data_IF_498274228835
#
_entry.id   IF_498274228835
#
_cell.length_a   1.000
_cell.length_b   1.000
_cell.length_c   1.000
_cell.angle_alpha   90.00
_cell.angle_beta   90.00
_cell.angle_gamma   90.00
#
_symmetry.space_group_name_H-M   'P 1'
#
loop_
_entity.id
_entity.type
_entity.pdbx_description
1 polymer ?
#
# COMPACT_ATOMS: atom_id res chain seq x y z
N UNK A 1 53.45 35.16 -2.78
CA UNK A 1 51.46 35.39 -2.43
C UNK A 1 50.96 34.43 -3.13
N UNK A 2 50.75 32.78 -2.64
CA UNK A 2 49.87 31.95 -2.56
C UNK A 2 48.56 31.99 -2.05
N UNK A 3 47.17 32.20 -3.15
CA UNK A 3 45.82 31.86 -2.26
C UNK A 3 45.54 30.67 -2.36
N UNK A 4 45.46 29.96 -1.13
CA UNK A 4 44.65 28.36 -0.97
C UNK A 4 43.28 28.72 -1.13
N UNK A 5 42.74 27.87 -2.32
CA UNK A 5 41.36 27.89 -2.89
C UNK A 5 41.00 26.84 -1.79
N UNK A 6 39.75 26.85 -0.83
CA UNK A 6 39.41 26.10 -0.23
C UNK A 6 38.36 25.41 -1.07
N UNK A 7 38.55 23.76 -1.23
CA UNK A 7 37.51 23.00 -2.09
C UNK A 7 36.22 22.99 -1.27
N UNK A 8 35.19 23.36 -1.04
CA UNK A 8 33.89 22.66 -0.78
C UNK A 8 33.67 21.46 -1.49
N UNK A 9 33.75 20.60 -0.73
CA UNK A 9 32.98 19.43 -1.15
C UNK A 9 31.61 19.09 -1.19
N UNK A 10 30.62 19.72 -2.09
CA UNK A 10 29.49 19.46 -2.22
C UNK A 10 29.07 18.03 -1.97
N UNK A 11 28.40 17.41 -0.94
CA UNK A 11 28.04 16.37 -1.06
C UNK A 11 26.44 15.90 -2.13
N UNK A 12 26.35 15.18 -2.18
CA UNK A 12 25.18 14.89 -3.56
C UNK A 12 24.22 15.34 -3.01
N UNK A 13 23.42 16.73 -3.86
CA UNK A 13 22.31 17.25 -3.30
C UNK A 13 21.10 16.24 -3.23
N UNK A 14 20.80 16.12 -1.93
CA UNK A 14 19.14 15.02 -1.52
C UNK A 14 18.45 15.81 -2.66
N UNK A 15 17.71 15.40 -3.84
CA UNK A 15 16.82 15.93 -4.44
C UNK A 15 15.01 15.45 -3.68
N UNK A 16 14.59 16.10 -3.83
CA UNK A 16 12.92 15.72 -3.41
C UNK A 16 12.51 15.12 -3.64
N UNK A 17 11.99 13.92 -2.60
CA UNK A 17 11.23 13.14 -2.86
C UNK A 17 10.22 13.18 -4.04
N UNK A 18 10.25 12.59 -5.14
CA UNK A 18 9.36 12.50 -5.83
C UNK A 18 8.01 11.95 -5.67
N UNK A 19 7.05 12.81 -6.08
CA UNK A 19 5.40 12.43 -5.24
C UNK A 19 4.58 11.32 -6.39
N UNK A 20 3.90 10.71 -4.97
CA UNK A 20 3.28 9.44 -5.99
C UNK A 20 2.36 9.84 -6.87
N UNK A 21 1.99 9.36 -8.27
CA UNK A 21 0.91 10.03 -9.14
C UNK A 21 -0.27 8.99 -8.39
N UNK A 22 -1.66 9.92 -8.65
CA UNK A 22 -3.08 9.18 -8.30
C UNK A 22 -3.18 8.54 -9.63
N UNK A 23 -4.01 7.76 -9.24
CA UNK A 23 -4.96 7.58 -10.35
C UNK A 23 -6.38 8.86 -11.19
N UNK A 24 -6.70 8.42 -12.35
CA UNK A 24 -7.45 9.47 -12.74
C UNK A 24 -8.82 8.70 -13.24
N UNK A 25 -9.36 8.21 -12.34
CA UNK A 25 -10.24 7.46 -12.37
C UNK A 25 -11.70 8.42 -12.83
N UNK A 26 -12.34 7.89 -13.56
CA UNK A 26 -13.57 8.17 -14.76
C UNK A 26 -14.41 6.63 -15.25
N UNK A 27 -15.35 6.29 -14.13
CA UNK A 27 -16.29 5.04 -14.87
C UNK A 27 -17.29 5.93 -15.57
N UNK A 28 -17.21 4.66 -16.68
CA UNK A 28 -18.41 5.26 -17.63
C UNK A 28 -19.78 5.06 -16.70
N UNK A 29 -20.74 4.62 -18.01
CA UNK A 29 -22.12 4.16 -16.92
C UNK A 29 -21.96 2.98 -16.57
N UNK A 30 -22.65 2.48 -15.26
CA UNK A 30 -22.26 1.13 -14.83
C UNK A 30 -23.41 0.32 -15.03
N UNK A 31 -23.59 -0.99 -15.43
CA UNK A 31 -24.81 -2.06 -14.94
C UNK A 31 -24.50 -2.75 -13.91
N UNK A 32 -25.43 -2.67 -13.26
CA UNK A 32 -25.82 -3.63 -12.26
C UNK A 32 -25.18 -5.25 -12.17
N UNK A 33 -24.26 -5.72 -11.42
CA UNK A 33 -24.25 -7.22 -11.43
C UNK A 33 -25.25 -7.63 -11.02
N UNK A 34 -25.39 -8.94 -11.67
CA UNK A 34 -26.42 -9.66 -11.60
C UNK A 34 -26.55 -11.03 -11.74
N UNK A 35 -25.22 -11.37 -11.71
CA UNK A 35 -24.90 -12.89 -11.83
C UNK A 35 -24.60 -13.88 -10.70
N UNK A 36 -25.07 -12.97 -9.70
CA UNK A 36 -24.74 -13.58 -8.26
C UNK A 36 -23.29 -14.30 -7.83
N UNK A 37 -22.82 -14.95 -8.47
CA UNK A 37 -21.11 -15.52 -8.32
C UNK A 37 -20.40 -14.68 -8.81
N UNK A 38 -18.72 -14.80 -8.16
CA UNK A 38 -18.01 -14.75 -9.10
C UNK A 38 -17.36 -16.20 -9.49
N UNK A 39 -16.90 -15.96 -11.06
CA UNK A 39 -16.49 -16.90 -11.40
C UNK A 39 -14.72 -17.25 -11.79
N UNK A 40 -14.20 -18.04 -11.70
CA UNK A 40 -12.63 -18.32 -12.22
C UNK A 40 -12.11 -17.67 -13.73
N UNK A 41 -11.57 -16.59 -13.50
CA UNK A 41 -11.08 -16.22 -14.91
C UNK A 41 -12.44 -15.10 -15.92
N UNK A 42 -13.25 -15.02 -14.95
CA UNK A 42 -14.97 -14.31 -14.44
C UNK A 42 -14.03 -12.81 -15.21
N UNK A 43 -15.06 -12.17 -16.64
CA UNK A 43 -14.66 -10.68 -17.28
C UNK A 43 -16.12 -9.98 -16.99
N UNK A 44 -15.50 -9.02 -15.58
CA UNK A 44 -16.39 -7.89 -15.39
C UNK A 44 -16.19 -6.62 -16.08
N UNK A 45 -16.67 -6.01 -17.13
CA UNK A 45 -16.61 -4.65 -17.51
C UNK A 45 -17.76 -3.98 -17.29
N UNK A 46 -17.74 -2.31 -16.87
CA UNK A 46 -18.24 -1.84 -16.98
C UNK A 46 -19.66 -2.25 -16.02
N UNK A 47 -19.45 -2.63 -14.32
CA UNK A 47 -20.22 -3.38 -13.68
C UNK A 47 -20.52 -2.79 -12.24
N UNK A 48 -21.52 -2.56 -11.54
CA UNK A 48 -21.48 -1.87 -10.11
C UNK A 48 -22.05 -3.08 -9.15
N UNK A 49 -21.03 -3.70 -8.24
CA UNK A 49 -21.16 -4.41 -7.26
C UNK A 49 -21.98 -3.71 -6.17
N UNK A 50 -23.26 -3.86 -5.84
CA UNK A 50 -23.35 -2.92 -4.77
C UNK A 50 -24.32 -3.77 -4.04
N UNK A 51 -23.79 -3.61 -2.59
CA UNK A 51 -23.66 -4.57 -1.15
C UNK A 51 -23.90 -5.86 -1.11
N UNK A 52 -22.89 -6.57 -2.21
CA UNK A 52 -23.34 -7.69 -2.80
C UNK A 52 -22.19 -8.76 -1.38
N UNK A 53 -22.82 -9.90 -1.26
CA UNK A 53 -21.95 -10.51 -0.20
C UNK A 53 -21.19 -11.97 -1.03
N UNK A 54 -20.17 -11.41 -1.20
CA UNK A 54 -19.06 -12.33 -2.37
C UNK A 54 -18.19 -13.74 -1.58
N UNK A 55 -18.58 -13.80 0.06
CA UNK A 55 -18.12 -14.56 0.91
C UNK A 55 -18.03 -15.32 0.32
N UNK A 56 -16.37 -16.30 0.32
CA UNK A 56 -16.20 -17.91 -0.15
C UNK A 56 -16.21 -17.42 -1.81
N UNK A 57 -16.21 -16.43 -2.76
CA UNK A 57 -16.60 -16.72 -4.18
C UNK A 57 -15.36 -16.94 -4.25
N UNK A 58 -15.19 -17.94 -5.43
CA UNK A 58 -14.11 -17.96 -6.23
C UNK A 58 -13.86 -16.68 -7.80
N UNK A 59 -13.40 -16.13 -7.91
CA UNK A 59 -12.97 -14.64 -9.08
C UNK A 59 -11.50 -15.00 -9.43
N UNK A 60 -10.72 -15.84 -9.21
CA UNK A 60 -9.12 -16.16 -9.38
C UNK A 60 -9.27 -15.91 -10.87
N UNK A 61 -8.16 -15.08 -11.19
CA UNK A 61 -7.58 -14.71 -12.39
C UNK A 61 -8.78 -13.80 -13.65
N UNK A 62 -9.71 -13.30 -12.12
CA UNK A 62 -10.76 -12.61 -13.48
C UNK A 62 -10.41 -10.96 -13.48
N UNK A 63 -10.90 -10.49 -14.05
CA UNK A 63 -10.74 -9.16 -14.80
C UNK A 63 -11.70 -8.35 -14.59
N UNK A 64 -11.50 -7.26 -13.50
CA UNK A 64 -12.65 -6.26 -13.32
C UNK A 64 -11.81 -4.83 -14.07
N UNK A 65 -12.47 -4.44 -14.66
CA UNK A 65 -12.67 -3.11 -15.96
C UNK A 65 -13.45 -2.18 -15.68
N UNK A 66 -13.36 -1.04 -15.33
CA UNK A 66 -14.25 -0.14 -14.95
C UNK A 66 -15.23 -0.08 -14.33
N UNK A 67 -14.71 -0.75 -13.16
CA UNK A 67 -16.09 -1.58 -11.97
C UNK A 67 -16.26 -0.78 -10.67
N UNK A 68 -17.30 -0.92 -9.99
CA UNK A 68 -17.48 -0.23 -8.84
C UNK A 68 -17.77 -1.18 -8.08
N UNK A 69 -17.41 -1.38 -6.80
CA UNK A 69 -17.90 -2.25 -5.71
C UNK A 69 -17.85 -1.50 -4.43
N UNK A 70 -19.44 -1.56 -4.39
CA UNK A 70 -19.89 -0.43 -3.27
C UNK A 70 -20.22 -1.33 -1.67
N UNK A 71 -19.90 -1.19 -0.46
CA UNK A 71 -20.47 -2.01 0.39
C UNK A 71 -20.21 -3.59 0.60
N UNK A 72 -19.40 -3.77 -0.74
CA UNK A 72 -19.45 -5.69 -0.68
C UNK A 72 -18.38 -6.41 0.42
N UNK A 73 -19.13 -7.15 0.82
CA UNK A 73 -18.48 -8.51 1.82
C UNK A 73 -17.17 -9.40 0.98
N UNK A 74 -16.61 -8.98 1.40
CA UNK A 74 -14.99 -10.04 0.67
C UNK A 74 -14.62 -11.26 1.69
N UNK A 75 -15.30 -11.96 3.12
CA UNK A 75 -15.09 -12.33 3.46
C UNK A 75 -14.56 -13.95 2.83
N UNK A 76 -12.90 -14.42 2.99
CA UNK A 76 -12.17 -15.59 2.23
C UNK A 76 -13.02 -15.55 0.28
N UNK A 77 -12.91 -14.22 -0.22
CA UNK A 77 -13.06 -14.06 -1.35
C UNK A 77 -11.56 -14.26 -2.01
N UNK A 78 -11.99 -15.32 -3.26
CA UNK A 78 -10.23 -15.91 -3.78
C UNK A 78 -10.54 -14.86 -4.83
N UNK A 79 -9.36 -14.31 -5.01
CA UNK A 79 -9.57 -13.10 -5.99
C UNK A 79 -8.34 -13.34 -6.62
N UNK A 80 -7.06 -14.48 -6.29
CA UNK A 80 -5.72 -14.56 -6.57
C UNK A 80 -5.37 -14.59 -8.05
N UNK A 81 -4.38 -13.74 -8.67
CA UNK A 81 -4.33 -13.60 -10.01
C UNK A 81 -5.10 -12.61 -10.57
N UNK A 82 -5.88 -12.26 -9.99
CA UNK A 82 -6.96 -11.16 -10.32
C UNK A 82 -6.64 -9.86 -10.76
N UNK A 83 -6.72 -9.28 -12.20
CA UNK A 83 -6.65 -7.82 -12.39
C UNK A 83 -8.11 -6.90 -12.42
N UNK A 84 -7.80 -6.11 -11.41
CA UNK A 84 -8.52 -4.74 -11.25
C UNK A 84 -8.17 -4.04 -11.66
N UNK A 85 -8.89 -3.14 -12.77
CA UNK A 85 -8.14 -2.14 -13.46
C UNK A 85 -9.13 -0.80 -13.73
N UNK A 86 -9.02 0.73 -13.74
CA UNK A 86 -9.64 1.24 -13.65
C UNK A 86 -10.97 1.25 -12.39
N UNK A 87 -10.74 0.87 -11.61
CA UNK A 87 -11.61 0.39 -10.86
C UNK A 87 -11.80 1.14 -9.52
N UNK A 88 -13.29 1.32 -8.60
CA UNK A 88 -13.35 1.71 -7.46
C UNK A 88 -14.06 0.64 -6.72
N UNK A 89 -13.51 0.57 -5.40
CA UNK A 89 -13.54 0.13 -4.38
C UNK A 89 -14.51 0.90 -2.53
N UNK A 90 -15.53 1.09 -2.71
CA UNK A 90 -15.96 2.09 -1.37
C UNK A 90 -16.75 1.03 -0.50
N UNK A 91 -16.62 1.40 0.62
CA UNK A 91 -16.65 0.53 1.69
C UNK A 91 -16.24 -0.84 2.25
N UNK A 92 -15.25 -2.04 1.32
CA UNK A 92 -15.23 -3.05 1.25
C UNK A 92 -15.12 -3.72 2.94
N UNK A 93 -15.43 -4.50 3.50
CA UNK A 93 -15.53 -4.98 4.35
C UNK A 93 -15.31 -6.72 4.36
N UNK A 94 -14.16 -7.27 4.93
CA UNK A 94 -13.91 -8.50 4.98
C UNK A 94 -12.42 -9.09 5.87
N UNK A 95 -12.45 -10.88 5.90
CA UNK A 95 -11.01 -11.20 6.27
C UNK A 95 -11.17 -12.21 5.38
N UNK A 96 -9.43 -12.23 5.24
CA UNK A 96 -8.99 -13.46 5.01
C UNK A 96 -9.37 -13.38 3.12
N UNK A 97 -9.76 -12.07 2.21
CA UNK A 97 -9.52 -11.76 1.40
C UNK A 97 -8.32 -12.00 0.75
N UNK A 98 -8.37 -13.52 -0.47
CA UNK A 98 -6.85 -13.28 -1.00
C UNK A 98 -6.88 -12.51 -2.43
N UNK A 99 -5.55 -11.68 -2.76
CA UNK A 99 -5.38 -11.11 -4.01
C UNK A 99 -4.14 -11.62 -3.92
N UNK A 100 -3.55 -12.49 -3.58
CA UNK A 100 -2.26 -12.97 -4.03
C UNK A 100 -2.18 -12.94 -5.67
N UNK A 101 -0.80 -11.95 -5.97
CA UNK A 101 -0.51 -12.08 -7.35
C UNK A 101 -1.31 -11.32 -8.51
N UNK A 102 -2.14 -10.49 -7.49
CA UNK A 102 -3.31 -9.59 -8.47
C UNK A 102 -2.59 -8.58 -8.91
N UNK A 103 -3.05 -8.13 -10.03
CA UNK A 103 -3.14 -6.62 -10.66
C UNK A 103 -3.78 -5.67 -10.07
N UNK A 104 -3.52 -4.61 -9.60
CA UNK A 104 -4.26 -3.53 -9.37
C UNK A 104 -3.63 -2.39 -10.07
N UNK A 105 -3.97 -1.60 -11.02
CA UNK A 105 -3.90 -0.30 -11.66
C UNK A 105 -4.99 0.51 -12.14
N UNK A 106 -4.52 1.99 -11.89
CA UNK A 106 -5.40 3.11 -11.85
C UNK A 106 -7.09 2.43 -10.82
N UNK A 107 -6.38 2.38 -9.75
CA UNK A 107 -7.55 1.98 -8.79
C UNK A 107 -7.76 2.80 -7.68
N UNK A 108 -9.00 3.32 -6.62
CA UNK A 108 -9.24 3.90 -5.79
C UNK A 108 -10.18 2.57 -4.86
N UNK A 109 -9.53 2.72 -3.70
CA UNK A 109 -10.06 1.24 -2.67
C UNK A 109 -9.80 2.46 -1.11
N UNK A 110 -11.39 2.81 -1.28
CA UNK A 110 -12.16 3.77 -0.25
C UNK A 110 -12.55 3.20 1.15
N UNK A 111 -12.84 3.78 2.85
CA UNK A 111 -13.33 3.28 3.31
C UNK A 111 -13.04 1.78 4.05
N UNK A 112 -12.05 1.47 3.60
CA UNK A 112 -11.96 -0.22 3.78
C UNK A 112 -12.11 -0.85 5.47
N UNK A 113 -12.56 -1.58 5.53
CA UNK A 113 -12.30 -2.81 6.79
C UNK A 113 -12.01 -4.05 6.60
N UNK A 114 -10.86 -4.21 6.26
CA UNK A 114 -10.45 -5.47 6.09
C UNK A 114 -8.91 -5.88 6.93
N UNK A 115 -9.32 -7.54 6.96
CA UNK A 115 -8.51 -8.16 8.22
C UNK A 115 -7.88 -9.07 7.35
N UNK A 116 -6.31 -9.26 7.40
CA UNK A 116 -5.65 -10.59 6.79
C UNK A 116 -5.30 -10.70 5.68
N UNK A 117 -5.86 -9.47 4.75
CA UNK A 117 -5.65 -9.60 3.24
C UNK A 117 -4.07 -10.24 2.19
N UNK A 118 -4.80 -10.57 1.62
CA UNK A 118 -3.25 -11.38 0.83
C UNK A 118 -2.93 -10.65 -0.54
N UNK A 119 -2.18 -9.87 -0.04
CA UNK A 119 -1.91 -9.29 -1.64
C UNK A 119 -0.08 -9.40 -1.85
N UNK A 120 0.22 -10.37 -1.22
CA UNK A 120 1.74 -11.11 -1.39
C UNK A 120 2.17 -11.28 -3.02
N UNK A 121 3.30 -10.73 -3.27
CA UNK A 121 3.96 -10.91 -4.86
C UNK A 121 2.76 -10.52 -5.64
N UNK A 122 1.78 -9.46 -5.48
CA UNK A 122 1.01 -8.27 -5.90
C UNK A 122 1.82 -7.26 -6.85
N UNK A 123 0.79 -6.73 -7.97
CA UNK A 123 1.67 -5.44 -8.66
C UNK A 123 0.36 -4.32 -7.97
N UNK A 124 0.81 -3.44 -7.55
CA UNK A 124 0.42 -1.88 -7.84
C UNK A 124 0.49 -0.77 -8.66
N UNK A 125 -0.14 0.08 -8.92
CA UNK A 125 0.32 0.54 -9.58
C UNK A 125 -0.78 2.39 -10.34
N UNK A 126 -0.71 2.81 -9.09
CA UNK A 126 -1.36 4.50 -9.56
C UNK A 126 -2.29 4.00 -8.40
N UNK A 127 -2.24 3.42 -7.62
CA UNK A 127 -3.72 2.68 -6.35
C UNK A 127 -3.51 3.73 -5.18
N UNK A 128 -4.72 4.31 -4.75
CA UNK A 128 -4.81 5.24 -3.58
C UNK A 128 -5.81 4.06 -2.62
N UNK A 129 -5.37 4.05 -1.59
CA UNK A 129 -5.97 3.44 -0.43
C UNK A 129 -6.37 4.52 0.32
N UNK A 130 -7.40 5.46 0.58
CA UNK A 130 -8.37 5.94 1.72
C UNK A 130 -8.98 5.60 2.35
N UNK A 131 -8.69 6.16 3.56
CA UNK A 131 -9.73 5.92 4.87
C UNK A 131 -9.59 4.47 5.33
N UNK A 132 -10.22 3.72 6.71
CA UNK A 132 -10.56 2.84 6.66
C UNK A 132 -9.53 2.06 7.43
N UNK A 133 -9.60 0.81 7.75
CA UNK A 133 -8.84 0.31 8.47
C UNK A 133 -8.60 -1.11 8.19
N UNK A 134 -6.77 -1.25 8.13
CA UNK A 134 -6.60 -2.45 7.47
C UNK A 134 -5.89 -3.29 8.78
N UNK A 135 -6.38 -4.75 9.03
CA UNK A 135 -5.14 -5.49 9.92
C UNK A 135 -4.92 -6.31 9.27
N UNK A 136 -3.38 -6.46 9.47
CA UNK A 136 -2.49 -8.03 8.83
C UNK A 136 -2.75 -8.06 7.19
N UNK A 137 -2.03 -6.53 7.00
CA UNK A 137 -1.93 -6.69 5.40
C UNK A 137 -0.94 -6.97 5.34
N UNK A 138 -1.11 -8.38 4.03
CA UNK A 138 0.19 -9.04 3.40
C UNK A 138 0.93 -8.50 2.33
N UNK A 139 1.67 -8.04 1.93
CA UNK A 139 2.29 -7.04 0.71
C UNK A 139 3.56 -8.24 0.74
N UNK A 140 4.12 -8.90 1.09
CA UNK A 140 5.48 -9.81 0.89
C UNK A 140 5.17 -9.82 -0.67
N UNK A 141 6.66 -9.40 -0.96
CA UNK A 141 7.23 -9.39 -1.91
C UNK A 141 6.39 -8.81 -3.40
N UNK A 142 5.77 -7.88 -3.06
CA UNK A 142 4.87 -7.19 -3.92
C UNK A 142 5.61 -6.01 -4.53
N UNK A 143 4.91 -5.11 -5.26
CA UNK A 143 5.64 -4.15 -6.25
C UNK A 143 4.27 -3.21 -5.97
N UNK A 144 4.54 -2.08 -5.46
CA UNK A 144 4.15 -0.68 -5.40
C UNK A 144 4.71 0.28 -5.98
N UNK A 145 4.14 1.09 -7.29
CA UNK A 145 4.70 1.85 -7.62
C UNK A 145 3.67 2.96 -8.11
N UNK A 146 3.81 4.52 -7.62
CA UNK A 146 2.92 5.76 -7.71
C UNK A 146 1.69 5.10 -6.27
N UNK A 147 1.69 4.61 -5.46
CA UNK A 147 0.93 4.32 -4.44
C UNK A 147 0.69 5.43 -2.97
N UNK A 148 -0.46 5.45 -2.54
CA UNK A 148 -0.93 6.53 -1.56
C UNK A 148 -1.75 5.58 -0.60
N UNK A 149 -0.89 5.90 0.66
CA UNK A 149 -1.96 5.56 1.48
C UNK A 149 -2.29 6.53 2.23
N UNK A 150 -4.20 6.89 2.37
CA UNK A 150 -4.17 8.92 2.87
C UNK A 150 -5.52 8.12 4.30
N UNK A 151 -4.82 8.83 5.45
CA UNK A 151 -5.78 8.74 6.50
C UNK A 151 -6.43 7.46 6.66
N UNK A 152 -5.38 6.53 6.70
CA UNK A 152 -5.50 4.97 7.00
C UNK A 152 -5.38 4.63 8.03
N UNK A 153 -5.62 3.62 9.04
CA UNK A 153 -4.89 3.21 9.83
C UNK A 153 -4.50 1.46 9.95
N UNK A 154 -3.24 1.60 9.71
CA UNK A 154 -2.58 0.16 9.46
C UNK A 154 -1.96 -0.47 10.51
N UNK A 155 -2.86 -1.74 10.87
CA UNK A 155 -1.80 -2.81 11.74
C UNK A 155 -0.80 -3.62 11.39
N UNK A 156 0.13 -3.70 12.13
CA UNK A 156 1.09 -5.16 11.38
C UNK A 156 0.90 -5.24 9.93
N UNK A 157 1.03 -3.78 8.72
CA UNK A 157 1.45 -4.72 7.86
C UNK A 157 2.89 -4.97 7.31
N UNK A 158 2.55 -5.86 6.78
CA UNK A 158 3.80 -6.60 6.02
C UNK A 158 4.28 -6.52 4.66
N UNK A 159 5.36 -5.78 4.48
CA UNK A 159 6.35 -5.45 3.27
C UNK A 159 7.36 -6.05 3.08
N UNK A 160 7.32 -7.53 3.64
CA UNK A 160 8.96 -8.04 3.60
C UNK A 160 9.66 -8.43 1.97
N UNK A 161 9.97 -8.50 1.54
CA UNK A 161 10.95 -8.37 0.40
C UNK A 161 10.24 -7.57 -1.08
N UNK A 162 8.77 -6.68 0.03
CA UNK A 162 8.67 -5.92 -1.39
C UNK A 162 9.48 -4.54 -1.98
N UNK A 163 8.89 -4.10 -3.30
CA UNK A 163 9.43 -3.00 -3.87
C UNK A 163 8.70 -1.72 -3.60
N UNK A 164 8.81 -0.67 -2.79
CA UNK A 164 8.46 1.11 -3.18
C UNK A 164 9.21 1.61 -3.58
N UNK A 165 8.21 2.23 -4.57
CA UNK A 165 8.82 3.14 -5.73
C UNK A 165 7.74 4.19 -5.89
N UNK A 166 7.95 5.83 -5.34
CA UNK A 166 6.95 6.95 -5.21
C UNK A 166 5.68 6.14 -4.01
N UNK A 167 5.92 5.57 -3.29
CA UNK A 167 4.86 5.55 -2.22
C UNK A 167 4.77 6.37 -1.11
N UNK A 168 3.42 6.58 -1.08
CA UNK A 168 3.22 8.02 -0.14
C UNK A 168 2.70 7.70 1.50
N UNK A 169 2.31 7.98 2.41
CA UNK A 169 2.06 7.81 3.38
C UNK A 169 1.37 8.95 4.31
N UNK A 170 0.20 9.73 3.85
CA UNK A 170 -0.39 11.02 4.23
C UNK A 170 -1.60 10.51 5.27
N UNK A 171 -1.43 11.47 6.61
CA UNK A 171 -2.14 11.12 7.97
C UNK A 171 -2.93 9.65 8.09
N UNK A 172 -1.68 9.15 8.05
CA UNK A 172 -1.67 7.56 8.53
C UNK A 172 -1.37 6.69 9.99
N UNK A 173 -1.88 6.34 10.03
CA UNK A 173 -1.56 5.53 11.58
C UNK A 173 -0.76 4.22 10.72
N UNK A 174 0.55 4.12 11.29
CA UNK A 174 1.14 2.90 10.65
C UNK A 174 1.62 2.01 12.01
N UNK A 175 1.23 0.71 12.19
CA UNK A 175 1.52 0.33 13.75
C UNK A 175 2.44 -1.32 13.31
N UNK A 176 3.39 -1.29 13.67
CA UNK A 176 3.75 -2.66 13.25
C UNK A 176 4.71 -3.06 12.32
N UNK A 177 4.76 -1.90 11.39
CA UNK A 177 5.26 -2.57 9.84
C UNK A 177 6.68 -3.23 10.14
N UNK A 178 6.48 -4.30 8.98
CA UNK A 178 7.68 -5.12 8.83
C UNK A 178 8.24 -4.87 7.23
N UNK A 179 9.04 -4.15 7.31
CA UNK A 179 10.05 -3.51 6.14
C UNK A 179 11.05 -4.53 6.18
N UNK A 180 11.20 -5.82 6.30
CA UNK A 180 12.50 -6.95 6.11
C UNK A 180 12.89 -7.39 4.79
N UNK A 181 14.07 -7.07 4.04
CA UNK A 181 14.38 -6.91 3.38
C UNK A 181 13.53 -6.06 1.75
N UNK A 182 12.40 -5.21 2.51
CA UNK A 182 12.37 -4.22 1.65
C UNK A 182 13.13 -3.64 0.63
N UNK A 183 13.13 -2.60 -0.21
CA UNK A 183 13.10 -2.39 -0.93
C UNK A 183 12.68 -0.74 -1.22
N UNK A 184 13.07 0.73 -0.58
CA UNK A 184 12.34 1.92 -0.60
C UNK A 184 12.90 3.02 -2.24
N UNK A 185 12.53 3.46 -2.64
CA UNK A 185 12.56 4.46 -3.14
C UNK A 185 11.56 5.34 -3.45
N UNK A 186 11.96 7.00 -3.18
CA UNK A 186 11.13 8.05 -2.86
C UNK A 186 9.83 7.39 -2.10
N UNK A 187 9.94 7.19 -0.72
CA UNK A 187 9.09 6.70 0.19
C UNK A 187 8.93 7.73 1.29
N UNK A 188 7.55 8.63 0.78
CA UNK A 188 7.38 9.64 1.86
C UNK A 188 6.33 8.86 3.28
N UNK A 189 7.16 8.47 4.03
CA UNK A 189 6.66 8.61 5.50
C UNK A 189 6.24 9.44 6.98
N UNK A 190 6.64 11.01 5.91
CA UNK A 190 6.65 12.04 7.37
C UNK A 190 5.12 12.03 7.46
N UNK A 191 3.49 11.82 6.48
CA UNK A 191 2.53 11.81 6.98
C UNK A 191 2.05 10.64 7.63
N UNK A 192 2.81 9.91 8.33
CA UNK A 192 2.28 8.71 9.37
C UNK A 192 2.34 9.60 10.30
N UNK A 193 1.81 10.01 11.21
CA UNK A 193 0.88 10.31 12.04
C UNK A 193 2.10 9.56 13.45
N UNK A 194 1.67 7.99 13.32
CA UNK A 194 2.52 6.92 14.49
C UNK A 194 3.28 6.08 13.64
N UNK A 195 4.18 5.64 13.83
CA UNK A 195 5.23 4.97 12.39
C UNK A 195 6.01 4.15 13.45
N UNK A 196 5.43 2.82 13.74
CA UNK A 196 6.00 1.73 14.58
C UNK A 196 6.67 0.70 13.74
N UNK A 197 7.93 0.45 13.22
CA UNK A 197 8.56 -0.35 12.62
C UNK A 197 8.87 -1.74 13.83
N UNK A 198 8.14 -2.59 13.14
CA UNK A 198 8.82 -3.70 14.01
C UNK A 198 9.79 -4.34 13.44
N UNK A 199 10.27 -4.43 12.50
CA UNK A 199 11.25 -5.03 11.93
C UNK A 199 11.97 -3.94 10.29
N UNK A 200 13.11 -4.58 10.03
CA UNK A 200 13.20 -3.66 9.11
C UNK A 200 14.49 -2.52 9.17
N UNK A 201 13.71 -2.03 9.92
CA UNK A 201 14.59 -0.33 10.42
C UNK A 201 15.53 0.30 9.49
N UNK A 202 16.66 -1.34 9.07
CA UNK A 202 17.91 -1.14 8.32
C UNK A 202 17.51 -0.85 6.70
N UNK A 203 16.07 -1.16 7.13
CA UNK A 203 15.88 -0.70 5.12
C UNK A 203 15.29 0.56 4.84
N UNK A 204 15.37 2.03 6.15
CA UNK A 204 14.84 2.90 5.61
C UNK A 204 15.54 3.84 4.67
N UNK A 205 16.71 2.91 4.02
CA UNK A 205 17.44 3.65 2.78
C UNK A 205 16.65 4.10 1.25
N UNK A 206 16.21 5.37 0.90
CA UNK A 206 15.05 5.32 -0.04
C UNK A 206 14.05 5.85 0.74
N UNK A 207 13.76 6.19 2.31
CA UNK A 207 12.53 6.87 2.31
C UNK A 207 12.98 8.59 3.10
N UNK A 208 11.61 8.73 3.13
CA UNK A 208 12.24 10.12 4.35
C UNK A 208 10.83 9.95 5.47
N UNK A 209 11.30 10.80 6.73
CA UNK A 209 11.19 10.55 7.76
C UNK A 209 11.03 11.70 8.42
N UNK A 210 10.11 12.32 9.09
CA UNK A 210 10.70 13.66 9.83
C UNK A 210 11.56 13.70 11.31
N UNK A 211 11.65 14.98 11.52
CA UNK A 211 12.63 14.69 12.66
C UNK A 211 11.71 14.11 13.77
N UNK A 212 10.62 14.76 14.10
CA UNK A 212 10.57 13.85 15.26
C UNK A 212 10.17 12.33 15.16
N UNK A 213 9.43 11.19 13.75
CA UNK A 213 9.86 10.29 13.72
C UNK A 213 11.18 9.87 13.97
N UNK A 214 12.47 10.90 13.57
CA UNK A 214 13.62 10.30 13.77
C UNK A 214 13.68 10.43 15.38
N UNK A 215 13.93 11.13 15.73
CA UNK A 215 13.50 10.86 17.60
C UNK A 215 13.33 9.32 17.78
N UNK A 216 11.70 9.23 17.68
CA UNK A 216 11.01 8.05 17.99
C UNK A 216 11.32 6.58 17.72
N UNK A 217 12.37 6.74 16.46
CA UNK A 217 13.12 5.85 15.88
C UNK A 217 14.36 5.51 16.58
N UNK A 218 15.04 6.46 17.09
CA UNK A 218 16.26 6.49 17.69
C UNK A 218 16.35 5.12 18.40
N UNK A 219 15.79 4.42 19.59
CA UNK A 219 16.26 3.98 20.51
C UNK A 219 16.40 2.66 19.69
N UNK A 220 15.43 1.93 18.78
CA UNK A 220 15.14 1.14 17.78
C UNK A 220 16.35 1.02 16.58
N UNK A 221 16.91 1.97 16.34
CA UNK A 221 18.31 2.38 15.30
C UNK A 221 19.64 2.09 16.11
N UNK A 222 19.66 2.66 17.58
CA UNK A 222 20.73 2.62 18.03
C UNK A 222 20.73 1.15 18.51
N UNK A 223 19.74 0.06 19.15
CA UNK A 223 19.57 -1.11 19.11
C UNK A 223 20.20 -2.17 17.70
N UNK A 224 19.60 -1.55 16.85
CA UNK A 224 20.02 -2.32 14.94
C UNK A 224 21.42 -2.06 14.70
N UNK A 225 22.68 -0.67 15.82
CA UNK A 225 23.59 -0.87 15.34
C UNK A 225 24.08 -1.26 16.65
N UNK A 226 24.01 -1.43 17.65
CA UNK A 226 23.97 -1.96 18.68
C UNK A 226 24.92 -1.18 19.85
N UNK A 227 24.20 0.04 19.86
CA UNK A 227 24.89 1.10 20.66
C UNK A 227 23.39 0.44 21.71
N UNK A 228 24.48 1.40 23.41
CA UNK A 228 23.52 1.38 24.40
C UNK A 228 23.39 2.64 24.59
N UNK A 229 22.36 2.44 25.45
CA UNK A 229 21.80 4.23 25.31
C UNK A 229 21.59 3.86 27.32
N UNK A 230 21.90 4.65 27.97
CA UNK A 230 21.56 4.59 29.32
C UNK A 230 21.27 6.12 29.60
N UNK A 231 20.20 6.23 30.23
CA UNK A 231 20.04 7.59 30.54
C UNK A 231 19.79 7.94 32.16
#
# INVERSE_FOLDING_TARGET
MARRATGQSGGPGRGAVKGARRPELRLPPLEPFRDGELEPDGDYDSLEFREEDLTGHDGGGARFMDCALKGCVLDETRLHHARILDSALTGPRGVGTDLAEATLRDVELLDARLGGVQLHGSVLERVVIRGGKIDYLNMRKARLRDVVFESCVLVEPDFGGARLERVEFVDCVVKGVDLTEATLADVDLRGASELEIARGVDRLAGAVISSGQLLDLAPVLAAQLGVRVEG
#
